data_IF_593580007483
#
_entry.id   IF_593580007483
#
_cell.length_a   1.000
_cell.length_b   1.000
_cell.length_c   1.000
_cell.angle_alpha   90.00
_cell.angle_beta   90.00
_cell.angle_gamma   90.00
#
_symmetry.space_group_name_H-M   'P 1'
#
loop_
_entity.id
_entity.type
_entity.pdbx_description
1 polymer ?
#
# COMPACT_ATOMS: atom_id res chain seq x y z
N UNK A 1 -17.29 -2.22 0.32
CA UNK A 1 -16.10 -1.91 0.44
C UNK A 1 -15.89 -0.99 -0.36
N UNK A 2 -15.25 0.56 -0.20
CA UNK A 2 -14.35 0.84 -1.43
C UNK A 2 -12.67 1.03 -0.44
N UNK A 3 -11.45 0.15 -1.43
CA UNK A 3 -10.09 0.52 -0.97
C UNK A 3 -9.63 1.54 -2.01
N UNK A 4 -8.45 2.45 -0.68
CA UNK A 4 -7.64 3.29 -1.90
C UNK A 4 -6.26 2.87 -1.55
N UNK A 5 -5.22 2.61 -2.34
CA UNK A 5 -3.58 2.54 -1.71
C UNK A 5 -2.81 3.62 -2.47
N UNK A 6 -2.27 4.72 -1.93
CA UNK A 6 -1.36 5.42 -2.59
C UNK A 6 0.04 5.62 -2.26
N UNK A 7 0.88 5.52 -2.83
CA UNK A 7 2.29 5.49 -2.59
C UNK A 7 3.00 7.44 -2.57
N UNK A 8 2.31 7.68 -1.39
CA UNK A 8 2.53 9.25 -1.12
C UNK A 8 4.11 10.01 -1.04
N UNK A 9 5.36 8.92 -1.58
CA UNK A 9 6.59 9.34 -1.47
C UNK A 9 6.88 10.06 -0.54
N UNK A 10 6.33 10.43 0.86
CA UNK A 10 6.58 10.91 2.14
C UNK A 10 5.51 12.01 2.28
N UNK A 11 4.86 11.83 3.40
CA UNK A 11 4.04 12.03 4.20
C UNK A 11 3.92 13.52 4.97
N UNK A 12 5.52 14.05 5.19
CA UNK A 12 6.05 14.59 5.85
C UNK A 12 5.65 16.65 5.80
N UNK A 13 5.15 16.61 4.23
CA UNK A 13 4.89 17.87 4.25
C UNK A 13 3.60 18.12 4.12
N UNK A 14 2.81 19.73 4.18
CA UNK A 14 1.55 20.36 4.34
C UNK A 14 1.03 19.59 3.07
N UNK A 15 1.72 19.64 1.90
CA UNK A 15 0.78 20.07 0.52
C UNK A 15 0.21 18.03 0.59
N UNK A 16 1.15 17.24 0.73
CA UNK A 16 0.84 15.90 0.27
C UNK A 16 -0.17 15.31 1.26
N UNK A 17 -0.47 15.80 2.81
CA UNK A 17 -1.18 15.53 4.07
C UNK A 17 -2.66 16.42 3.52
N UNK A 18 -2.34 17.64 2.52
CA UNK A 18 -3.45 18.22 2.16
C UNK A 18 -4.24 17.56 1.08
N UNK A 19 -3.24 17.09 0.05
CA UNK A 19 -3.87 15.95 -1.25
C UNK A 19 -4.29 14.75 -0.94
N UNK A 20 -3.89 13.74 0.47
CA UNK A 20 -4.54 12.74 1.06
C UNK A 20 -5.56 13.01 1.91
N UNK A 21 -5.99 14.02 2.62
CA UNK A 21 -7.10 14.60 2.53
C UNK A 21 -8.42 14.52 2.06
N UNK A 22 -7.82 15.55 0.45
CA UNK A 22 -8.82 15.60 -0.60
C UNK A 22 -9.18 14.56 -1.00
N UNK A 23 -8.29 13.53 -1.24
CA UNK A 23 -8.39 12.01 -1.78
C UNK A 23 -9.39 11.38 -0.84
N UNK A 24 -8.62 11.54 0.66
CA UNK A 24 -10.08 10.70 1.42
C UNK A 24 -11.80 11.53 1.72
N UNK A 25 -11.79 12.47 0.74
CA UNK A 25 -12.85 13.10 1.22
C UNK A 25 -13.56 12.73 -0.28
N UNK A 26 -12.53 13.09 -1.33
CA UNK A 26 -13.43 13.17 -2.15
C UNK A 26 -13.96 11.54 -3.34
N UNK A 27 -13.39 10.43 -2.44
CA UNK A 27 -13.36 9.02 -2.62
C UNK A 27 -14.15 8.96 -1.53
N UNK A 28 -13.77 9.10 -0.05
CA UNK A 28 -14.45 8.34 0.75
C UNK A 28 -14.11 7.13 1.06
N UNK A 29 -12.96 6.31 1.08
CA UNK A 29 -12.58 4.83 0.94
C UNK A 29 -12.98 4.65 2.30
N UNK A 30 -13.42 3.09 2.41
CA UNK A 30 -13.48 2.59 3.80
C UNK A 30 -12.18 2.27 4.16
N UNK A 31 -11.49 1.78 3.49
CA UNK A 31 -9.98 1.27 3.85
C UNK A 31 -9.34 1.59 2.96
N UNK A 32 -8.20 2.56 3.38
CA UNK A 32 -7.32 3.55 2.92
C UNK A 32 -5.85 3.32 3.33
N UNK A 33 -4.91 2.92 1.87
CA UNK A 33 -3.40 2.79 2.50
C UNK A 33 -2.45 4.07 1.92
N UNK A 34 -1.52 4.25 2.75
CA UNK A 34 -0.58 4.76 2.24
C UNK A 34 0.67 4.26 2.34
N UNK A 35 1.54 4.24 0.88
CA UNK A 35 3.13 3.58 1.04
C UNK A 35 4.19 4.64 1.28
N UNK A 36 5.55 4.47 1.32
CA UNK A 36 6.43 5.32 1.62
C UNK A 36 5.84 6.84 2.58
N UNK A 37 5.81 6.51 3.80
CA UNK A 37 5.56 7.20 4.36
C UNK A 37 6.83 8.79 4.82
N UNK A 38 7.72 7.89 5.44
CA UNK A 38 9.43 8.67 5.21
C UNK A 38 9.29 9.43 6.86
N UNK A 39 8.15 8.87 7.28
CA UNK A 39 8.10 9.64 8.67
C UNK A 39 7.71 8.94 10.07
N UNK A 40 7.93 8.65 11.14
CA UNK A 40 8.08 8.70 12.43
C UNK A 40 6.09 7.98 12.80
N UNK A 41 6.17 6.50 12.87
CA UNK A 41 4.65 5.55 13.04
C UNK A 41 3.59 6.62 13.66
N UNK A 42 3.96 7.13 14.96
CA UNK A 42 3.41 8.16 15.53
C UNK A 42 2.54 9.01 14.54
N UNK A 43 3.58 9.69 14.01
CA UNK A 43 3.01 10.87 13.49
C UNK A 43 1.42 10.35 11.96
N UNK A 44 1.85 9.28 11.63
CA UNK A 44 1.15 8.54 10.82
C UNK A 44 0.01 8.09 11.28
N UNK A 45 -0.11 7.16 12.57
CA UNK A 45 -1.13 6.73 13.11
C UNK A 45 -2.07 8.41 13.67
N UNK A 46 -1.78 9.23 13.65
CA UNK A 46 -2.23 10.38 14.56
C UNK A 46 -3.05 11.13 12.87
N UNK A 47 -3.10 10.58 11.81
CA UNK A 47 -3.38 11.14 10.61
C UNK A 47 -4.77 10.90 10.77
N UNK A 48 -4.64 9.30 10.88
CA UNK A 48 -6.56 9.10 11.10
C UNK A 48 -7.64 9.92 11.35
N UNK A 49 -7.21 10.69 12.55
CA UNK A 49 -8.15 11.48 13.32
C UNK A 49 -8.22 12.79 12.20
N UNK A 50 -7.39 13.48 11.63
CA UNK A 50 -7.36 14.12 10.43
C UNK A 50 -8.23 13.89 9.37
N UNK A 51 -8.25 12.48 8.64
CA UNK A 51 -8.73 11.78 7.66
C UNK A 51 -9.90 11.02 7.61
N UNK A 52 -10.39 11.35 9.29
CA UNK A 52 -11.90 10.30 9.43
C UNK A 52 -11.81 9.40 9.68
N UNK A 53 -10.72 8.25 10.11
CA UNK A 53 -10.66 7.52 10.23
C UNK A 53 -10.93 6.32 11.45
N UNK A 54 -11.63 5.18 12.33
CA UNK A 54 -11.28 4.83 13.27
C UNK A 54 -9.66 4.10 14.00
N UNK A 55 -9.53 3.84 12.85
CA UNK A 55 -8.65 2.78 13.31
C UNK A 55 -7.44 3.05 12.25
N UNK A 56 -6.33 2.53 12.76
CA UNK A 56 -4.92 2.59 12.07
C UNK A 56 -4.09 1.70 12.58
N UNK A 57 -3.46 1.11 11.45
CA UNK A 57 -2.02 0.58 11.73
C UNK A 57 -0.50 0.49 10.80
N UNK A 58 0.48 0.66 11.36
CA UNK A 58 1.59 1.54 10.75
C UNK A 58 2.79 0.35 10.67
N UNK A 59 3.80 0.55 9.59
CA UNK A 59 4.88 -0.17 9.83
C UNK A 59 5.85 0.92 9.33
N UNK A 60 6.71 1.16 10.43
CA UNK A 60 7.92 2.07 10.67
C UNK A 60 8.57 2.05 9.53
N UNK A 61 8.73 3.52 9.17
CA UNK A 61 9.77 3.80 8.17
C UNK A 61 11.06 3.35 8.68
N UNK A 62 12.03 3.08 8.08
CA UNK A 62 13.39 3.00 8.65
C UNK A 62 13.69 4.17 7.60
N UNK A 63 14.00 5.47 8.56
CA UNK A 63 14.55 6.71 8.68
C UNK A 63 13.61 7.57 7.22
N UNK A 64 14.29 7.63 6.46
CA UNK A 64 13.44 8.39 5.22
C UNK A 64 13.30 7.50 4.29
N UNK A 65 13.49 6.14 4.67
CA UNK A 65 12.99 4.96 3.44
C UNK A 65 11.55 3.93 3.89
N UNK A 66 11.24 3.95 3.02
CA UNK A 66 9.81 2.67 2.99
C UNK A 66 8.61 3.50 4.66
N UNK A 67 7.70 2.72 4.83
CA UNK A 67 6.67 3.16 5.80
C UNK A 67 5.33 2.49 5.12
N UNK A 68 4.51 1.74 5.79
CA UNK A 68 3.31 1.54 5.70
C UNK A 68 2.37 2.08 6.43
N UNK A 69 0.80 2.50 5.78
CA UNK A 69 0.35 3.08 6.74
C UNK A 69 -1.33 2.22 6.23
N UNK A 70 -1.53 1.68 7.11
CA UNK A 70 -3.56 1.24 6.88
C UNK A 70 -4.27 2.03 7.74
N UNK A 71 -5.29 2.66 7.24
CA UNK A 71 -6.53 3.16 8.16
C UNK A 71 -7.84 2.80 7.44
N UNK A 72 -8.64 2.75 8.43
CA UNK A 72 -10.14 1.83 8.32
C UNK A 72 -10.74 2.36 9.07
N UNK A 73 -12.41 2.19 8.97
CA UNK A 73 -13.66 2.52 9.23
C UNK A 73 -14.20 1.40 10.23
N UNK A 74 -14.99 1.94 11.32
CA UNK A 74 -15.32 0.65 12.07
C UNK A 74 -16.49 -0.47 11.83
N UNK A 75 -16.89 0.54 11.10
CA UNK A 75 -17.97 -0.60 9.77
C UNK A 75 -17.20 -1.62 8.72
N UNK A 76 -16.48 -1.62 8.40
CA UNK A 76 -14.94 -2.52 8.29
C UNK A 76 -14.34 -3.28 9.43
N UNK A 77 -14.67 -5.00 9.59
CA UNK A 77 -13.79 -5.50 10.74
C UNK A 77 -12.72 -5.79 9.79
N UNK A 78 -11.82 -5.63 10.12
CA UNK A 78 -10.40 -5.48 9.27
C UNK A 78 -9.65 -6.32 10.70
N UNK A 79 -8.81 -7.11 10.29
CA UNK A 79 -7.87 -7.73 10.89
C UNK A 79 -6.46 -8.14 10.70
N UNK A 80 -5.28 -7.38 11.07
CA UNK A 80 -3.99 -7.33 10.73
C UNK A 80 -3.69 -9.07 10.74
N UNK A 81 -3.47 -9.79 9.75
CA UNK A 81 -2.74 -11.04 9.74
C UNK A 81 -1.43 -11.31 9.90
N UNK A 82 -0.35 -10.56 8.85
CA UNK A 82 0.86 -10.25 9.32
C UNK A 82 1.32 -9.19 8.27
N UNK A 83 2.49 -8.71 8.66
CA UNK A 83 2.94 -7.69 7.66
C UNK A 83 4.94 -7.64 8.39
N UNK A 84 5.19 -6.70 7.17
CA UNK A 84 6.90 -6.68 7.16
C UNK A 84 6.88 -5.21 6.67
N UNK A 85 7.99 -4.54 6.28
CA UNK A 85 8.21 -3.61 5.44
C UNK A 85 7.91 -3.48 3.95
N UNK A 86 7.82 -4.59 3.64
CA UNK A 86 7.23 -4.59 2.09
C UNK A 86 5.93 -5.05 1.70
N UNK A 87 5.21 -5.29 3.20
CA UNK A 87 3.33 -5.49 2.74
C UNK A 87 2.64 -6.05 4.50
N UNK A 88 1.07 -5.19 4.38
CA UNK A 88 0.35 -5.13 5.09
C UNK A 88 -0.14 -6.50 4.77
N UNK A 89 -0.39 -7.70 5.24
CA UNK A 89 -1.74 -8.35 5.22
C UNK A 89 -2.69 -7.97 5.75
N UNK A 90 -4.11 -8.69 5.39
CA UNK A 90 -5.30 -8.44 6.16
C UNK A 90 -6.55 -9.35 5.84
N UNK A 91 -7.23 -9.43 6.56
CA UNK A 91 -8.69 -10.39 6.80
C UNK A 91 -9.65 -9.40 6.86
N UNK A 92 -10.27 -9.69 6.26
CA UNK A 92 -11.50 -8.39 5.78
C UNK A 92 -12.95 -9.34 6.26
N UNK A 93 -14.20 -9.36 7.34
CA UNK A 93 -15.43 -9.84 6.83
C UNK A 93 -16.40 -8.24 7.10
N UNK A 94 -16.97 -8.45 5.96
CA UNK A 94 -17.90 -7.80 5.91
C UNK A 94 -19.42 -8.48 6.43
N UNK A 95 -20.35 -7.94 6.77
CA UNK A 95 -21.60 -8.10 7.21
C UNK A 95 -22.00 -9.41 5.69
N UNK A 96 -22.65 -10.97 6.40
CA UNK A 96 -23.64 -11.46 5.69
C UNK A 96 -22.51 -11.47 4.46
N UNK A 97 -21.41 -11.48 4.52
CA UNK A 97 -20.44 -11.55 3.15
C UNK A 97 -19.00 -12.95 3.59
N UNK A 98 -19.08 -13.72 2.73
CA UNK A 98 -17.84 -14.70 3.14
C UNK A 98 -16.32 -13.84 3.63
N UNK A 99 -15.43 -14.46 4.29
CA UNK A 99 -14.27 -13.82 4.86
C UNK A 99 -13.31 -13.48 3.18
N UNK A 100 -12.78 -12.81 3.19
CA UNK A 100 -11.48 -12.59 1.70
C UNK A 100 -10.38 -11.68 2.43
N UNK A 101 -9.32 -11.93 1.67
CA UNK A 101 -7.92 -10.94 2.04
C UNK A 101 -8.04 -9.61 1.39
N UNK A 102 -6.85 -8.87 1.69
CA UNK A 102 -6.46 -7.35 1.19
C UNK A 102 -5.19 -7.28 1.71
N UNK A 103 -4.28 -7.51 0.70
CA UNK A 103 -2.68 -7.10 0.84
C UNK A 103 -2.11 -5.83 0.48
N UNK A 104 -1.35 -4.92 1.16
CA UNK A 104 -0.85 -4.20 0.59
C UNK A 104 0.58 -4.45 0.49
N UNK A 105 0.56 -3.71 -0.88
CA UNK A 105 1.93 -4.45 -1.14
C UNK A 105 3.17 -3.33 -1.54
N UNK A 106 4.08 -3.59 -0.87
CA UNK A 106 5.43 -2.38 -1.52
C UNK A 106 6.40 -3.06 -1.81
N UNK A 107 6.25 -2.95 -3.01
CA UNK A 107 7.57 -4.09 -3.88
C UNK A 107 8.99 -3.68 -3.86
N UNK A 108 9.54 -4.35 -4.19
CA UNK A 108 11.14 -4.07 -4.14
C UNK A 108 11.76 -3.61 -5.09
N UNK A 109 12.18 -1.69 -4.94
CA UNK A 109 12.67 -1.28 -5.85
C UNK A 109 14.18 -1.60 -6.85
N UNK A 110 14.88 -2.62 -5.90
CA UNK A 110 15.96 -2.94 -6.58
C UNK A 110 15.77 -3.79 -7.62
N UNK A 111 16.38 -3.60 -8.74
CA UNK A 111 15.85 -4.43 -10.07
C UNK A 111 16.64 -5.78 -9.84
N UNK A 112 17.43 -6.33 -9.15
CA UNK A 112 18.41 -6.79 -9.02
C UNK A 112 17.52 -7.82 -7.69
N UNK A 113 16.48 -7.37 -7.15
CA UNK A 113 15.81 -7.78 -5.87
C UNK A 113 13.64 -8.21 -5.91
N UNK A 114 13.73 -7.44 -7.28
CA UNK A 114 12.84 -8.03 -8.06
C UNK A 114 11.58 -8.86 -7.29
N UNK A 115 12.46 -9.84 -7.76
CA UNK A 115 11.63 -11.64 -7.53
C UNK A 115 11.34 -12.28 -5.99
N UNK A 116 11.77 -11.60 -5.11
CA UNK A 116 11.64 -11.30 -3.75
C UNK A 116 10.16 -10.55 -3.62
N UNK A 117 9.65 -9.88 -4.54
CA UNK A 117 8.06 -9.04 -3.90
C UNK A 117 7.55 -10.76 -5.00
N UNK A 118 7.83 -11.35 -5.86
CA UNK A 118 6.78 -12.51 -6.14
C UNK A 118 7.27 -13.93 -5.56
N UNK A 119 8.18 -13.91 -4.41
CA UNK A 119 8.45 -15.04 -3.93
C UNK A 119 7.22 -15.09 -3.08
N UNK A 120 7.35 -13.67 -2.22
CA UNK A 120 6.90 -12.94 -0.91
C UNK A 120 5.22 -13.19 -1.47
N UNK A 121 4.58 -13.06 -2.11
CA UNK A 121 2.99 -12.73 -3.22
C UNK A 121 2.50 -14.62 -3.28
N UNK A 122 3.88 -15.26 -3.52
CA UNK A 122 3.59 -16.45 -3.58
C UNK A 122 3.33 -17.17 -2.22
N UNK A 123 4.59 -17.16 -1.14
CA UNK A 123 4.57 -17.65 -0.03
C UNK A 123 3.07 -17.12 0.73
N UNK A 124 2.78 -15.60 0.88
CA UNK A 124 1.70 -15.35 1.22
C UNK A 124 0.38 -15.93 0.66
N UNK A 125 0.30 -16.19 -0.80
CA UNK A 125 -1.00 -17.10 -1.44
C UNK A 125 -1.36 -18.34 -0.34
N UNK A 126 -0.05 -18.83 -0.35
CA UNK A 126 0.13 -20.36 -0.50
C UNK A 126 -0.87 -20.45 1.24
N UNK A 127 -0.74 -19.88 2.24
CA UNK A 127 -1.09 -19.76 3.89
C UNK A 127 -2.64 -19.54 4.24
N UNK A 128 -3.43 -19.18 2.95
CA UNK A 128 -4.64 -19.22 3.25
C UNK A 128 -5.61 -19.60 1.93
N UNK A 129 -6.63 -20.36 1.85
CA UNK A 129 -7.57 -20.54 0.90
C UNK A 129 -8.48 -19.01 0.31
N UNK A 130 -8.57 -18.76 1.04
CA UNK A 130 -9.47 -17.23 1.50
C UNK A 130 -9.53 -16.37 0.01
N UNK A 131 -10.58 -15.75 -0.92
CA UNK A 131 -10.28 -14.92 -1.91
C UNK A 131 -9.26 -14.07 -1.87
N UNK A 132 -8.78 -13.69 -2.43
CA UNK A 132 -7.02 -13.03 -2.49
C UNK A 132 -7.01 -11.56 -3.28
N UNK A 133 -6.82 -10.06 -2.75
CA UNK A 133 -7.03 -9.21 -3.29
C UNK A 133 -5.73 -8.27 -3.21
N UNK A 134 -5.04 -8.17 -3.93
CA UNK A 134 -3.52 -7.26 -3.48
C UNK A 134 -3.51 -6.13 -4.36
N UNK A 135 -2.92 -5.06 -3.39
CA UNK A 135 -2.95 -3.73 -4.46
C UNK A 135 -1.70 -3.37 -3.72
N UNK A 136 -1.04 -1.76 -4.44
CA UNK A 136 -0.13 -1.50 -3.68
C UNK A 136 0.68 -0.58 -4.97
N UNK A 137 2.16 -0.42 -4.63
CA UNK A 137 3.00 -0.68 -5.86
C UNK A 137 4.01 -1.66 -5.89
N UNK A 138 4.17 -2.40 -7.12
CA UNK A 138 4.69 -3.37 -6.97
C UNK A 138 6.60 -3.19 -7.71
N UNK A 139 6.47 -2.07 -7.61
CA UNK A 139 7.86 -1.20 -8.30
C UNK A 139 8.38 -2.25 -9.72
N UNK A 140 7.18 -2.67 -10.40
CA UNK A 140 7.54 -3.23 -11.54
C UNK A 140 6.76 -2.79 -12.88
N UNK A 141 7.25 -2.82 -14.06
CA UNK A 141 6.44 -2.86 -15.55
C UNK A 141 6.36 -3.77 -15.83
N UNK A 142 4.80 -4.02 -16.08
CA UNK A 142 3.84 -5.33 -16.55
C UNK A 142 4.28 -5.03 -18.39
N UNK A 143 4.31 -3.97 -18.47
CA UNK A 143 4.07 -3.44 -19.84
C UNK A 143 4.64 -2.23 -20.16
N UNK A 144 5.14 -2.29 -21.49
CA UNK A 144 6.00 -1.21 -22.28
C UNK A 144 5.18 0.43 -22.47
N UNK A 145 4.12 0.21 -22.05
CA UNK A 145 3.25 1.20 -22.04
C UNK A 145 3.04 2.57 -20.81
N UNK A 146 3.60 1.96 -19.82
CA UNK A 146 3.82 2.27 -18.63
C UNK A 146 4.82 2.77 -18.19
N UNK A 147 5.89 3.00 -19.20
CA UNK A 147 6.68 3.57 -19.09
C UNK A 147 6.71 5.26 -19.39
N UNK A 148 7.28 6.27 -18.87
CA UNK A 148 7.75 7.24 -18.90
C UNK A 148 8.07 7.31 -19.96
N UNK A 149 8.55 8.89 -21.07
CA UNK A 149 8.92 8.92 -22.08
C UNK A 149 10.28 8.77 -21.86
N UNK A 150 10.77 9.12 -21.12
CA UNK A 150 12.24 8.79 -20.88
C UNK A 150 12.62 7.73 -20.30
N UNK A 151 12.54 6.60 -20.16
CA UNK A 151 12.34 5.36 -20.35
C UNK A 151 11.88 4.72 -21.48
N UNK A 152 11.30 4.87 -22.20
CA UNK A 152 11.13 4.41 -23.82
C UNK A 152 12.21 4.54 -24.71
N UNK A 153 12.81 5.67 -24.56
CA UNK A 153 14.12 5.88 -25.11
C UNK A 153 15.19 4.93 -24.73
N UNK A 154 15.59 4.31 -23.45
CA UNK A 154 16.61 3.87 -23.20
C UNK A 154 16.20 2.13 -23.89
N UNK A 155 14.92 1.47 -24.09
CA UNK A 155 14.82 0.67 -24.35
C UNK A 155 14.65 0.62 -26.36
N UNK A 156 14.73 1.36 -26.64
CA UNK A 156 14.63 1.84 -28.37
C UNK A 156 15.94 1.94 -28.59
N UNK A 157 17.21 1.95 -27.85
CA UNK A 157 18.39 2.83 -27.78
C UNK A 157 19.58 1.41 -27.91
N UNK A 158 18.83 0.16 -27.44
CA UNK A 158 19.43 -1.09 -27.59
C UNK A 158 20.58 -0.80 -26.00
N UNK A 159 20.70 -0.16 -24.98
CA UNK A 159 21.69 -0.25 -24.09
C UNK A 159 21.33 -0.74 -23.03
N UNK A 160 21.39 -2.88 -23.44
CA UNK A 160 21.57 -3.57 -21.75
C UNK A 160 22.42 -2.37 -20.66
#
# INVERSE_FOLDING_TARGET
>A
MRALCWNCRGIGNSVTVRELRDLAKDYAPSVLCILETQIARTRVENLRYSLGYDNSFVVNSNGRSGGLGVFWKNDISLKVIKYSQYHIDTEICERDKEPWRLTFIYGEANRAEREKTWYLLKFIKSHSPLPWICMGDFNEILHPRELGPKSKRRLSNGVF
#
